data_IF_145304637859
#
_entry.id   IF_145304637859
#
_cell.length_a   1.000
_cell.length_b   1.000
_cell.length_c   1.000
_cell.angle_alpha   90.00
_cell.angle_beta   90.00
_cell.angle_gamma   90.00
#
_symmetry.space_group_name_H-M   'P 1'
#
loop_
_entity.id
_entity.type
_entity.pdbx_description
1 polymer ?
#
# COMPACT_ATOMS: atom_id res chain seq x y z
N UNK A 1 -18.03 7.57 6.12
CA UNK A 1 -19.11 6.80 6.49
C UNK A 1 -19.22 7.36 7.86
N UNK A 2 -20.23 7.40 8.52
CA UNK A 2 -20.94 7.92 9.53
C UNK A 2 -20.79 7.30 11.01
N UNK A 3 -20.82 5.97 10.85
CA UNK A 3 -20.86 5.02 11.99
C UNK A 3 -19.67 4.02 12.37
N UNK A 4 -18.59 4.13 11.88
CA UNK A 4 -17.18 2.58 12.00
C UNK A 4 -16.08 4.01 12.08
N UNK A 5 -15.42 3.37 13.07
CA UNK A 5 -14.19 3.72 13.32
C UNK A 5 -13.09 2.61 12.82
N UNK A 6 -12.19 2.73 12.09
CA UNK A 6 -11.32 1.76 11.41
C UNK A 6 -9.48 2.16 11.89
N UNK A 7 -9.27 0.72 12.16
CA UNK A 7 -7.31 0.95 12.26
C UNK A 7 -6.78 0.08 12.03
N UNK A 8 -5.98 0.00 11.12
CA UNK A 8 -4.86 -1.20 10.98
C UNK A 8 -4.83 -2.21 11.39
N UNK A 9 -4.82 -3.19 11.64
CA UNK A 9 -4.22 -4.37 11.77
C UNK A 9 -2.76 -4.51 11.75
N UNK A 10 -1.85 -5.04 13.25
CA UNK A 10 -0.62 -5.53 13.41
C UNK A 10 0.08 -6.03 11.92
N UNK A 11 -0.90 -6.92 11.19
CA UNK A 11 -0.33 -7.87 10.06
C UNK A 11 -0.53 -6.93 9.07
N UNK A 12 -1.17 -5.91 8.49
CA UNK A 12 -1.45 -5.22 8.11
C UNK A 12 -0.24 -4.07 7.48
N UNK A 13 0.72 -4.44 8.49
CA UNK A 13 2.26 -3.24 7.94
C UNK A 13 2.79 -4.90 7.56
N UNK A 14 3.14 -5.52 7.78
CA UNK A 14 3.96 -6.44 7.19
C UNK A 14 3.13 -6.24 5.43
N UNK A 15 2.41 -6.49 4.78
CA UNK A 15 2.58 -6.63 3.51
C UNK A 15 2.81 -4.83 2.88
N UNK A 16 3.21 -3.89 4.19
CA UNK A 16 3.42 -2.46 3.21
C UNK A 16 4.98 -2.36 3.38
N UNK A 17 5.91 -3.52 3.99
CA UNK A 17 6.88 -3.44 5.24
C UNK A 17 8.28 -2.84 4.40
N UNK A 18 8.37 -3.33 3.00
CA UNK A 18 9.32 -2.71 1.73
C UNK A 18 8.74 -1.91 0.93
N UNK A 19 7.89 -1.31 1.13
CA UNK A 19 7.01 -0.22 -0.05
C UNK A 19 7.93 1.01 -0.32
N UNK A 20 8.13 1.72 0.84
CA UNK A 20 9.57 2.60 0.64
C UNK A 20 11.05 2.36 0.04
N UNK A 21 11.20 1.09 0.07
CA UNK A 21 12.79 0.71 -0.65
C UNK A 21 12.45 0.18 -2.51
N UNK A 22 11.85 1.09 -3.28
CA UNK A 22 11.59 0.93 -4.34
C UNK A 22 11.38 -0.23 -5.16
N UNK A 23 11.20 -1.85 -4.31
CA UNK A 23 10.86 -2.50 -4.56
C UNK A 23 9.80 -3.25 -5.48
N UNK A 24 8.78 -1.98 -5.78
CA UNK A 24 7.91 -2.51 -6.65
C UNK A 24 7.90 -1.21 -7.95
N UNK A 25 7.60 -1.44 -8.81
CA UNK A 25 6.98 -0.43 -9.54
C UNK A 25 5.56 0.71 -9.34
N UNK A 26 5.77 1.69 -9.61
CA UNK A 26 4.77 2.60 -9.46
C UNK A 26 4.27 3.22 -10.88
N UNK A 27 3.12 3.17 -10.76
CA UNK A 27 2.34 3.59 -11.75
C UNK A 27 1.73 4.96 -11.04
N UNK A 28 0.88 5.53 -12.50
CA UNK A 28 0.39 6.79 -12.41
C UNK A 28 -1.28 6.85 -12.01
N UNK A 29 -1.70 7.75 -11.18
CA UNK A 29 -3.14 7.56 -10.89
C UNK A 29 -4.04 7.96 -11.95
N UNK A 30 -5.14 7.68 -11.40
CA UNK A 30 -6.22 8.23 -13.05
C UNK A 30 -6.27 9.88 -13.12
N UNK A 31 -5.58 10.76 -12.95
CA UNK A 31 -5.57 12.04 -13.13
C UNK A 31 -4.16 12.40 -13.37
N UNK A 32 -3.14 11.27 -12.96
CA UNK A 32 -1.68 11.67 -13.21
C UNK A 32 -1.13 12.73 -12.11
N UNK A 33 -1.78 12.68 -11.31
CA UNK A 33 -1.06 13.54 -9.93
C UNK A 33 -0.35 13.12 -9.10
N UNK A 34 -0.57 11.68 -8.79
CA UNK A 34 -0.27 10.58 -7.89
C UNK A 34 0.65 9.60 -8.04
N UNK A 35 1.23 9.27 -7.28
CA UNK A 35 1.89 7.71 -8.03
C UNK A 35 1.35 6.53 -6.89
N UNK A 36 0.90 5.45 -7.68
CA UNK A 36 0.70 4.40 -6.81
C UNK A 36 0.85 3.08 -7.26
N UNK A 37 1.72 2.12 -5.91
CA UNK A 37 2.06 0.82 -6.62
C UNK A 37 1.51 0.01 -7.18
N UNK A 38 2.20 -0.73 -8.46
CA UNK A 38 1.01 -1.64 -9.11
C UNK A 38 1.15 -2.62 -8.50
N UNK A 39 1.91 -2.62 -7.50
CA UNK A 39 2.00 -4.57 -6.84
C UNK A 39 2.40 -4.21 -5.32
N UNK A 40 1.76 -5.07 -4.36
CA UNK A 40 1.90 -4.96 -2.58
C UNK A 40 3.33 -5.94 -2.77
N UNK A 41 3.83 -5.19 -2.01
CA UNK A 41 5.59 -6.00 -1.43
C UNK A 41 4.60 -6.87 -0.43
N UNK A 42 4.31 -8.39 -0.58
CA UNK A 42 4.07 -8.73 0.39
C UNK A 42 5.16 -10.02 0.54
N UNK A 43 5.68 -9.88 1.77
CA UNK A 43 6.89 -10.99 2.02
C UNK A 43 5.91 -12.44 1.74
N UNK A 44 7.00 -13.15 1.43
CA UNK A 44 6.95 -14.67 0.56
C UNK A 44 6.88 -15.13 2.05
N UNK A 45 6.14 -15.87 2.91
CA UNK A 45 6.04 -16.54 3.83
C UNK A 45 6.13 -18.33 2.98
#
# INVERSE_FOLDING_TARGET
MRYTEIRLAKIAHELMADLEKETVDFVDNYDGTEKIPDVMPTKNS
#
